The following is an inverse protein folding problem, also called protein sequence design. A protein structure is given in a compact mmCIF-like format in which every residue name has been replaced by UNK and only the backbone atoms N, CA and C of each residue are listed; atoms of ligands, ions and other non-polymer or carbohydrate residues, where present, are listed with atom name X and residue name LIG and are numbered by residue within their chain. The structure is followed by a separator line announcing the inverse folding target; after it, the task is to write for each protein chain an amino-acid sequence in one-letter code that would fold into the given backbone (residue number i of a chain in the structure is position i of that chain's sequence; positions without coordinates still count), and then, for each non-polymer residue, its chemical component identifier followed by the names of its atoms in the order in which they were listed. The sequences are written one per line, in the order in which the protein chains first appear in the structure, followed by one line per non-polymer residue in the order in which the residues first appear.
data_IF_011006884423
#
_entry.id   IF_011006884423
#
_cell.length_a   1.000
_cell.length_b   1.000
_cell.length_c   1.000
_cell.angle_alpha   90.00
_cell.angle_beta   90.00
_cell.angle_gamma   90.00
#
_symmetry.space_group_name_H-M   'P 1'
#
loop_
_entity.id
_entity.type
_entity.pdbx_description
1 polymer ?
#
# COMPACT_ATOMS: atom_id res chain seq x y z
N UNK A 1 -3.35 -32.06 9.52
CA UNK A 1 -3.19 -30.62 9.54
C UNK A 1 -2.31 -30.66 10.44
N UNK A 2 -0.91 -29.82 9.99
CA UNK A 2 -0.18 -29.39 11.09
C UNK A 2 -0.25 -27.72 11.30
N UNK A 3 -0.91 -27.38 12.35
CA UNK A 3 -0.77 -25.81 13.50
C UNK A 3 0.56 -25.46 13.10
N UNK A 4 0.80 -24.51 12.33
CA UNK A 4 1.97 -23.49 11.91
C UNK A 4 2.26 -23.01 13.47
N UNK A 5 3.58 -23.16 14.22
CA UNK A 5 4.13 -22.48 15.17
C UNK A 5 3.74 -21.08 15.56
N UNK A 6 3.45 -21.25 16.46
CA UNK A 6 2.81 -19.58 17.08
C UNK A 6 4.05 -18.63 17.19
N UNK A 7 4.43 -17.88 16.02
CA UNK A 7 5.79 -17.16 16.20
C UNK A 7 5.36 -16.03 17.07
N UNK A 8 6.07 -15.86 17.56
CA UNK A 8 6.44 -14.84 18.86
C UNK A 8 7.65 -14.22 18.91
N UNK A 9 7.40 -12.44 19.32
CA UNK A 9 8.26 -11.43 19.13
C UNK A 9 8.93 -10.80 18.32
N UNK A 10 10.05 -10.61 17.67
CA UNK A 10 10.77 -10.26 16.44
C UNK A 10 9.96 -10.95 15.31
N UNK A 11 10.16 -12.45 15.76
CA UNK A 11 10.05 -13.08 14.45
C UNK A 11 8.34 -13.23 14.24
N UNK A 12 7.77 -12.81 14.90
CA UNK A 12 5.91 -12.30 14.49
C UNK A 12 6.30 -11.65 13.25
N UNK A 13 6.30 -10.62 13.80
CA UNK A 13 7.11 -8.81 12.83
C UNK A 13 7.72 -9.18 11.50
N UNK A 14 8.95 -9.89 11.50
CA UNK A 14 9.18 -10.09 10.35
C UNK A 14 7.73 -11.25 9.40
N UNK A 15 7.38 -12.24 9.66
CA UNK A 15 6.24 -13.37 9.15
C UNK A 15 5.36 -12.18 8.88
N UNK A 16 4.58 -11.08 9.65
CA UNK A 16 3.78 -10.32 9.34
C UNK A 16 3.97 -9.06 7.61
N UNK A 17 5.27 -8.95 8.09
CA UNK A 17 5.83 -7.80 6.64
C UNK A 17 5.64 -9.27 5.20
N UNK A 18 6.87 -10.26 5.38
CA UNK A 18 6.39 -11.31 4.52
C UNK A 18 5.07 -11.48 4.18
N UNK A 19 3.88 -11.48 4.88
CA UNK A 19 3.02 -11.82 4.37
C UNK A 19 2.15 -10.42 3.59
N UNK A 20 2.09 -9.16 4.34
CA UNK A 20 1.85 -8.37 3.57
C UNK A 20 2.41 -8.14 2.47
N UNK A 21 4.32 -8.49 2.31
CA UNK A 21 4.70 -8.42 0.78
C UNK A 21 3.57 -9.38 -0.31
N UNK A 22 3.20 -10.87 0.05
CA UNK A 22 2.55 -11.59 -0.74
C UNK A 22 1.00 -11.38 -0.72
N UNK A 23 0.48 -10.64 -0.65
CA UNK A 23 -0.66 -9.66 -0.22
C UNK A 23 -0.54 -8.67 -1.86
N UNK A 24 0.38 -8.14 -1.22
CA UNK A 24 0.81 -6.54 -1.81
C UNK A 24 1.24 -7.50 -3.12
N UNK A 25 1.58 -8.09 -3.83
CA UNK A 25 2.06 -9.19 -5.37
C UNK A 25 1.13 -9.27 -5.64
N UNK A 26 -0.01 -10.19 -4.70
CA UNK A 26 -1.16 -10.67 -5.43
C UNK A 26 -2.00 -9.73 -6.16
N UNK A 27 -2.09 -8.32 -4.86
CA UNK A 27 -3.00 -7.36 -5.48
C UNK A 27 -2.41 -6.42 -7.13
N UNK A 28 -1.20 -6.68 -7.48
CA UNK A 28 -0.37 -6.22 -7.96
C UNK A 28 -0.72 -7.05 -9.56
N UNK A 29 -0.74 -8.57 -9.10
CA UNK A 29 -1.05 -9.26 -10.21
C UNK A 29 -2.51 -9.68 -10.84
N UNK A 30 -3.44 -9.72 -10.09
CA UNK A 30 -4.51 -10.42 -9.87
C UNK A 30 -5.66 -9.49 -10.31
N UNK A 31 -5.12 -7.87 -9.76
CA UNK A 31 -6.25 -6.88 -9.72
C UNK A 31 -6.15 -5.56 -10.44
N UNK A 32 -6.59 -5.42 -11.91
CA UNK A 32 -6.39 -4.58 -12.40
C UNK A 32 -6.96 -3.17 -12.49
N UNK A 33 -7.65 -2.91 -11.38
CA UNK A 33 -8.53 -1.85 -10.60
C UNK A 33 -7.53 -1.18 -9.96
N UNK A 34 -6.69 -2.33 -9.04
CA UNK A 34 -5.60 -1.89 -7.62
C UNK A 34 -4.63 -1.53 -9.06
N UNK A 35 -3.98 -2.07 -10.05
CA UNK A 35 -3.06 -1.35 -10.75
C UNK A 35 -3.44 -0.18 -11.24
N UNK A 36 -4.17 0.62 -11.67
CA UNK A 36 -4.94 1.45 -12.43
C UNK A 36 -5.15 2.55 -11.19
N UNK A 37 -4.98 2.25 -10.18
CA UNK A 37 -4.99 3.35 -9.06
C UNK A 37 -3.20 3.54 -8.04
N UNK A 38 -3.04 2.84 -8.31
CA UNK A 38 -1.02 2.79 -8.44
C UNK A 38 -0.87 3.36 -9.99
N UNK A 39 -1.11 3.07 -10.73
CA UNK A 39 -0.61 4.41 -11.99
C UNK A 39 -0.91 5.83 -11.31
N UNK A 40 -2.38 5.90 -10.82
CA UNK A 40 -2.61 7.00 -10.84
C UNK A 40 -1.94 8.23 -9.58
N UNK A 41 -1.97 7.10 -8.76
CA UNK A 41 -1.48 7.81 -7.79
C UNK A 41 0.19 8.25 -7.81
N UNK A 42 1.17 7.25 -8.38
CA UNK A 42 2.10 7.94 -9.16
C UNK A 42 2.42 9.14 -10.19
N UNK A 43 1.12 8.94 -10.73
CA UNK A 43 1.01 10.15 -11.76
C UNK A 43 0.97 11.35 -10.51
N UNK A 44 0.19 11.38 -9.62
CA UNK A 44 -0.07 12.17 -8.48
C UNK A 44 0.62 12.55 -8.14
N UNK A 45 1.77 11.99 -7.77
CA UNK A 45 3.11 12.16 -7.17
C UNK A 45 3.94 13.06 -7.76
N UNK A 46 4.24 12.35 -8.85
CA UNK A 46 5.06 13.20 -9.65
C UNK A 46 4.33 14.65 -9.95
N UNK A 47 3.54 15.02 -10.50
CA UNK A 47 2.54 16.08 -10.64
C UNK A 47 2.55 16.89 -9.39
N UNK A 48 2.53 16.62 -8.19
CA UNK A 48 2.70 17.03 -6.59
C UNK A 48 3.63 17.55 -6.16
N UNK A 49 5.03 16.96 -7.00
CA UNK A 49 6.30 17.16 -6.64
C UNK A 49 6.62 19.23 -7.29
N UNK A 50 6.02 19.64 -8.78
CA UNK A 50 5.63 20.43 -9.36
C UNK A 50 5.02 21.71 -8.65
N UNK A 51 4.28 20.74 -8.27
CA UNK A 51 3.03 22.03 -7.40
C UNK A 51 3.65 22.88 -6.51
N UNK A 52 3.32 24.27 -6.32
CA UNK A 52 3.68 25.65 -5.71
C UNK A 52 2.77 25.55 -4.21
N UNK A 53 2.58 24.32 -3.41
CA UNK A 53 2.05 24.50 -2.33
C UNK A 53 2.86 23.74 -1.35
N UNK A 54 2.62 24.65 0.00
CA UNK A 54 2.79 24.38 1.58
C UNK A 54 3.17 22.76 1.35
N UNK A 55 4.42 22.40 2.59
CA UNK A 55 4.82 21.08 2.66
C UNK A 55 3.11 20.55 3.41
N UNK A 56 2.73 20.71 4.22
CA UNK A 56 1.56 20.12 5.10
C UNK A 56 0.55 20.01 3.67
N UNK A 57 0.10 20.79 3.19
CA UNK A 57 -0.88 20.34 1.97
C UNK A 57 -0.30 19.51 1.24
N UNK A 58 1.13 19.10 0.79
CA UNK A 58 1.46 17.91 0.27
C UNK A 58 1.53 16.65 0.65
N UNK A 59 1.67 16.63 2.04
CA UNK A 59 1.84 15.70 2.77
C UNK A 59 0.13 15.18 2.79
N UNK A 60 -1.04 16.13 3.41
CA UNK A 60 -1.90 15.65 3.31
C UNK A 60 -2.31 14.60 1.75
N UNK A 61 -2.15 15.51 0.68
CA UNK A 61 -2.76 14.67 -0.89
C UNK A 61 -1.87 13.69 -0.78
N UNK A 62 -0.87 13.81 -0.13
CA UNK A 62 -0.25 12.11 -0.14
C UNK A 62 -0.54 11.03 0.62
N UNK A 63 -1.04 11.48 1.95
CA UNK A 63 -2.16 10.78 3.02
C UNK A 63 -3.39 10.29 2.47
N UNK A 64 -4.32 11.40 1.69
CA UNK A 64 -5.53 10.99 1.46
C UNK A 64 -5.53 10.22 -0.04
N UNK A 65 -4.16 9.96 -0.54
CA UNK A 65 -4.31 9.40 -1.86
C UNK A 65 -3.88 8.06 -1.52
N UNK A 66 -2.62 8.32 -1.01
CA UNK A 66 -2.22 6.41 -0.38
C UNK A 66 -3.32 6.06 0.45
N UNK A 67 -3.99 6.74 0.93
CA UNK A 67 -5.36 5.24 1.82
C UNK A 67 -6.80 5.09 1.04
N UNK A 68 -6.22 5.57 -0.56
CA UNK A 68 -7.40 5.17 -1.19
C UNK A 68 -6.87 3.63 -1.84
N UNK A 69 -5.50 3.73 -2.04
CA UNK A 69 -4.61 1.89 -2.00
C UNK A 69 -4.82 1.17 -1.08
N UNK A 70 -5.09 1.47 0.48
CA UNK A 70 -5.81 0.88 1.81
C UNK A 70 -6.83 0.73 1.24
N UNK A 71 -7.85 1.13 1.31
CA UNK A 71 -9.24 0.94 0.99
C UNK A 71 -9.48 -0.12 -0.13
N UNK A 72 -8.91 -0.03 -1.38
CA UNK A 72 -8.71 -0.57 -2.13
C UNK A 72 -8.38 -2.43 -1.91
N UNK A 73 -7.36 -2.49 -1.23
CA UNK A 73 -6.27 -3.70 -0.65
C UNK A 73 -7.58 -4.31 -0.05
N UNK A 74 -8.31 -3.48 1.41
CA UNK A 74 -9.51 -3.59 1.71
C UNK A 74 -11.01 -4.59 1.58
N UNK A 75 -11.07 -3.60 0.52
CA UNK A 75 -11.98 -4.29 -0.56
C UNK A 75 -11.94 -5.79 -1.65
N UNK A 76 -10.91 -5.68 -2.08
CA UNK A 76 -10.52 -7.19 -2.31
C UNK A 76 -10.00 -7.59 -1.76
#
# INVERSE_FOLDING_TARGET
MKIPERRTGLSRIWAAFFYSLDGLKHAITSEAAFIQEVIIFLVAMVALVFMPLPLMWKALLVFVTASVLVVELLNS
#
